data_IF_925980798831
#
_entry.id   IF_925980798831
#
_cell.length_a   1.000
_cell.length_b   1.000
_cell.length_c   1.000
_cell.angle_alpha   90.00
_cell.angle_beta   90.00
_cell.angle_gamma   90.00
#
_symmetry.space_group_name_H-M   'P 1'
#
loop_
_entity.id
_entity.type
_entity.pdbx_description
1 polymer ?
#
# COMPACT_ATOMS: atom_id res chain seq x y z
N UNK A 1 -60.06 91.50 -25.80
CA UNK A 1 -59.12 90.60 -24.57
C UNK A 1 -59.11 88.37 -25.25
N UNK A 2 -60.32 88.28 -25.96
CA UNK A 2 -59.83 86.91 -25.76
C UNK A 2 -59.00 86.62 -26.46
N UNK A 3 -58.58 87.00 -28.04
CA UNK A 3 -57.00 86.71 -28.83
C UNK A 3 -55.92 86.71 -28.20
N UNK A 4 -55.61 87.44 -27.45
CA UNK A 4 -54.37 87.65 -26.28
C UNK A 4 -54.04 86.75 -25.10
N UNK A 5 -55.61 86.36 -24.91
CA UNK A 5 -55.70 85.29 -24.04
C UNK A 5 -54.72 83.98 -24.22
N UNK A 6 -55.87 83.71 -25.82
CA UNK A 6 -55.82 82.37 -26.84
C UNK A 6 -54.04 82.38 -27.18
N UNK A 7 -53.10 83.41 -27.41
CA UNK A 7 -51.81 82.99 -28.04
C UNK A 7 -51.35 82.91 -26.74
N UNK A 8 -51.58 83.80 -25.37
CA UNK A 8 -51.02 82.74 -23.98
C UNK A 8 -51.35 81.55 -23.78
N UNK A 9 -52.27 81.31 -24.50
CA UNK A 9 -52.39 79.93 -23.67
C UNK A 9 -51.68 78.85 -24.83
N UNK A 10 -51.65 79.00 -25.90
CA UNK A 10 -51.13 78.43 -27.13
C UNK A 10 -49.31 78.34 -27.02
N UNK A 11 -48.96 79.67 -26.52
CA UNK A 11 -47.42 79.79 -25.72
C UNK A 11 -47.30 78.78 -25.07
N UNK A 12 -47.94 79.39 -23.80
CA UNK A 12 -47.77 77.96 -22.83
C UNK A 12 -47.95 76.76 -22.87
N UNK A 13 -48.65 76.45 -23.70
CA UNK A 13 -49.27 74.49 -24.52
C UNK A 13 -48.08 74.00 -25.39
N UNK A 14 -47.20 75.24 -26.47
CA UNK A 14 -46.00 74.92 -27.21
C UNK A 14 -44.50 74.56 -26.35
N UNK A 15 -44.58 75.73 -24.81
CA UNK A 15 -43.51 75.59 -24.12
C UNK A 15 -43.80 74.38 -23.57
N UNK A 16 -44.82 73.82 -22.62
CA UNK A 16 -45.14 72.91 -21.87
C UNK A 16 -44.74 71.42 -22.83
N UNK A 17 -45.12 71.45 -24.61
CA UNK A 17 -45.08 70.10 -25.23
C UNK A 17 -43.37 70.14 -25.58
N UNK A 18 -42.89 70.80 -25.38
CA UNK A 18 -41.66 71.60 -25.54
C UNK A 18 -40.64 70.73 -24.45
N UNK A 19 -41.07 71.46 -23.23
CA UNK A 19 -40.16 71.30 -21.70
C UNK A 19 -40.64 69.92 -21.24
N UNK A 20 -41.52 69.35 -20.97
CA UNK A 20 -41.88 68.25 -20.35
C UNK A 20 -41.39 67.03 -20.81
N UNK A 21 -41.12 66.60 -22.44
CA UNK A 21 -40.43 65.55 -22.80
C UNK A 21 -39.01 65.33 -22.41
N UNK A 22 -38.21 67.03 -22.73
CA UNK A 22 -37.41 67.12 -22.56
C UNK A 22 -36.69 66.94 -21.05
N UNK A 23 -37.51 67.73 -20.30
CA UNK A 23 -37.32 67.45 -18.37
C UNK A 23 -37.69 65.76 -18.31
N UNK A 24 -38.44 65.14 -18.85
CA UNK A 24 -38.68 64.02 -18.19
C UNK A 24 -37.48 62.96 -19.17
N UNK A 25 -36.79 63.37 -20.48
CA UNK A 25 -35.57 62.54 -20.44
C UNK A 25 -34.34 63.02 -19.59
N UNK A 26 -34.41 64.38 -19.41
CA UNK A 26 -33.10 64.50 -18.70
C UNK A 26 -32.92 63.20 -17.12
N UNK A 27 -33.91 63.89 -16.65
CA UNK A 27 -34.84 62.94 -15.14
C UNK A 27 -34.67 61.18 -15.41
N UNK A 28 -34.63 61.15 -17.10
CA UNK A 28 -34.45 59.45 -17.06
C UNK A 28 -32.91 59.32 -16.83
N UNK A 29 -31.97 59.91 -16.95
CA UNK A 29 -30.79 59.42 -17.17
C UNK A 29 -29.67 58.99 -15.76
N UNK A 30 -28.88 58.25 -15.63
CA UNK A 30 -27.91 58.03 -14.65
C UNK A 30 -27.21 59.01 -14.39
N UNK A 31 -27.22 59.90 -15.40
CA UNK A 31 -26.20 61.53 -14.37
C UNK A 31 -27.11 61.71 -13.58
N UNK A 32 -28.64 62.00 -14.07
CA UNK A 32 -29.42 62.52 -12.92
C UNK A 32 -29.50 62.12 -11.74
N UNK A 33 -29.82 60.41 -11.65
CA UNK A 33 -30.05 59.69 -10.32
C UNK A 33 -28.35 60.11 -9.87
N UNK A 34 -27.43 60.29 -10.13
CA UNK A 34 -26.11 60.43 -9.39
C UNK A 34 -26.30 62.12 -8.52
N UNK A 35 -27.04 62.66 -8.59
CA UNK A 35 -27.26 63.98 -7.98
C UNK A 35 -27.62 63.45 -6.86
N UNK A 36 -28.35 62.24 -6.51
CA UNK A 36 -29.33 62.03 -4.96
C UNK A 36 -27.91 60.95 -4.07
N UNK A 37 -27.77 61.42 -2.89
CA UNK A 37 -26.94 60.61 -1.98
C UNK A 37 -26.90 59.55 -1.89
N UNK A 38 -28.40 58.80 -1.67
CA UNK A 38 -28.29 57.17 -1.38
C UNK A 38 -28.37 56.51 -3.29
N UNK A 39 -28.32 57.37 -4.10
CA UNK A 39 -28.29 56.60 -5.72
C UNK A 39 -26.84 56.40 -6.09
N UNK A 40 -26.02 57.50 -5.43
CA UNK A 40 -24.53 57.18 -5.56
C UNK A 40 -23.82 55.88 -6.00
N UNK A 41 -23.79 55.11 -5.04
CA UNK A 41 -23.41 53.67 -4.68
C UNK A 41 -23.81 52.48 -6.07
N UNK A 42 -25.19 52.92 -6.62
CA UNK A 42 -25.78 52.06 -7.20
C UNK A 42 -25.60 52.73 -8.43
N UNK A 43 -25.44 54.13 -8.94
CA UNK A 43 -24.37 54.09 -10.28
C UNK A 43 -23.29 53.77 -10.11
N UNK A 44 -22.18 53.86 -9.66
CA UNK A 44 -21.42 53.39 -9.46
C UNK A 44 -21.50 52.17 -10.07
N UNK A 45 -22.26 51.12 -9.19
CA UNK A 45 -21.99 49.41 -9.50
C UNK A 45 -22.97 49.66 -10.84
N UNK A 46 -23.40 50.09 -11.40
CA UNK A 46 -24.10 49.99 -12.84
C UNK A 46 -23.14 50.39 -14.16
N UNK A 47 -22.09 51.55 -13.85
CA UNK A 47 -21.03 51.56 -14.58
C UNK A 47 -20.03 49.93 -14.90
N UNK A 48 -19.69 49.43 -13.30
CA UNK A 48 -19.00 48.34 -13.66
C UNK A 48 -20.03 47.31 -14.29
N UNK A 49 -21.06 47.08 -14.52
CA UNK A 49 -22.21 46.34 -14.81
C UNK A 49 -21.71 46.02 -16.38
N UNK A 50 -22.57 44.83 -16.69
CA UNK A 50 -22.27 44.58 -18.01
C UNK A 50 -23.85 45.37 -18.67
N UNK A 51 -24.49 45.86 -17.77
CA UNK A 51 -25.55 46.53 -18.30
C UNK A 51 -25.71 48.52 -18.06
N UNK A 52 -24.20 48.42 -17.86
CA UNK A 52 -23.70 50.13 -18.18
C UNK A 52 -23.83 50.95 -19.38
N UNK A 53 -24.31 49.98 -20.42
CA UNK A 53 -24.86 50.84 -21.59
C UNK A 53 -26.31 50.84 -21.78
N UNK A 54 -26.96 50.85 -20.86
CA UNK A 54 -28.51 50.90 -20.41
C UNK A 54 -29.10 51.54 -19.70
N UNK A 55 -29.83 52.67 -20.20
CA UNK A 55 -30.13 53.53 -18.77
C UNK A 55 -31.14 53.14 -18.00
N UNK A 56 -31.29 53.63 -16.61
CA UNK A 56 -31.71 53.36 -15.22
C UNK A 56 -32.96 52.70 -15.69
N UNK A 57 -33.45 53.81 -16.19
CA UNK A 57 -35.31 53.68 -16.36
C UNK A 57 -35.66 52.37 -17.28
N UNK A 58 -34.68 51.29 -18.12
CA UNK A 58 -35.16 50.77 -18.80
C UNK A 58 -35.40 50.07 -17.79
N UNK A 59 -34.68 49.29 -16.98
CA UNK A 59 -34.83 48.73 -15.36
C UNK A 59 -36.06 48.89 -14.30
N UNK A 60 -35.73 50.16 -14.18
CA UNK A 60 -36.37 50.78 -13.26
C UNK A 60 -38.27 51.42 -13.60
N UNK A 61 -38.51 51.17 -15.00
CA UNK A 61 -40.11 51.60 -15.33
C UNK A 61 -40.54 50.90 -15.89
N UNK A 62 -41.83 50.68 -16.42
CA UNK A 62 -42.51 49.83 -16.97
C UNK A 62 -42.64 50.12 -18.33
N UNK A 63 -42.78 49.68 -19.51
CA UNK A 63 -43.04 50.18 -21.09
C UNK A 63 -44.03 50.83 -20.63
N UNK A 64 -44.16 52.16 -21.88
CA UNK A 64 -45.44 52.52 -22.27
C UNK A 64 -45.81 53.64 -21.63
N UNK A 65 -46.83 54.45 -21.82
CA UNK A 65 -46.93 55.74 -21.19
C UNK A 65 -47.40 55.79 -19.59
N UNK A 66 -48.16 55.08 -19.98
CA UNK A 66 -49.00 54.67 -18.20
C UNK A 66 -47.70 54.55 -17.17
N UNK A 67 -46.73 53.45 -17.72
CA UNK A 67 -45.79 53.15 -16.70
C UNK A 67 -44.84 54.55 -16.44
N UNK A 68 -44.40 55.55 -17.60
CA UNK A 68 -43.82 56.08 -17.57
C UNK A 68 -44.20 57.19 -16.51
N UNK A 69 -45.95 57.62 -16.34
CA UNK A 69 -46.79 58.78 -15.13
C UNK A 69 -46.31 57.95 -14.11
N UNK A 70 -46.78 57.00 -13.88
CA UNK A 70 -46.25 55.72 -12.41
C UNK A 70 -45.15 56.38 -12.03
N UNK A 71 -43.93 56.12 -13.04
CA UNK A 71 -42.88 56.44 -12.39
C UNK A 71 -42.44 57.50 -12.02
N UNK A 72 -42.56 58.42 -12.76
CA UNK A 72 -42.55 60.50 -12.20
C UNK A 72 -43.31 60.55 -11.14
N UNK A 73 -44.43 60.29 -11.14
CA UNK A 73 -45.53 60.10 -9.98
C UNK A 73 -44.56 59.80 -8.65
N UNK A 74 -43.86 58.40 -8.57
CA UNK A 74 -43.44 57.66 -7.65
C UNK A 74 -41.84 58.87 -7.41
N UNK A 75 -41.26 59.19 -8.84
CA UNK A 75 -40.03 59.97 -8.36
C UNK A 75 -40.11 61.37 -7.51
N UNK A 76 -41.50 61.99 -7.53
CA UNK A 76 -41.79 62.83 -6.82
C UNK A 76 -41.98 63.16 -5.19
N UNK A 77 -42.66 61.69 -5.24
CA UNK A 77 -42.37 60.95 -3.84
C UNK A 77 -40.70 60.91 -2.97
N UNK A 78 -40.03 59.97 -3.87
CA UNK A 78 -38.90 60.26 -3.15
C UNK A 78 -38.39 61.33 -3.21
N UNK A 79 -38.28 62.09 -3.96
CA UNK A 79 -37.21 63.67 -3.90
C UNK A 79 -37.70 64.33 -2.46
N UNK A 80 -39.11 63.92 -2.50
CA UNK A 80 -39.47 64.63 -0.94
C UNK A 80 -38.90 63.42 0.19
N UNK A 81 -38.91 62.54 0.25
CA UNK A 81 -38.07 61.97 0.96
C UNK A 81 -36.70 62.19 1.23
N UNK A 82 -35.80 61.98 0.01
CA UNK A 82 -34.23 62.72 0.13
C UNK A 82 -34.37 63.57 0.51
N UNK A 83 -34.90 65.02 0.39
CA UNK A 83 -34.94 66.54 1.05
C UNK A 83 -35.27 66.18 2.62
N UNK A 84 -36.37 65.17 3.34
CA UNK A 84 -36.90 65.20 4.17
C UNK A 84 -36.30 64.73 5.41
N UNK A 85 -35.86 63.43 4.47
CA UNK A 85 -35.41 61.87 5.93
C UNK A 85 -34.12 61.56 5.35
N UNK A 86 -33.16 62.19 3.72
CA UNK A 86 -31.99 61.76 3.72
C UNK A 86 -31.61 60.50 3.56
N UNK A 87 -32.41 59.64 3.37
CA UNK A 87 -31.70 58.05 3.58
C UNK A 87 -30.42 57.82 3.49
N UNK A 88 -30.13 56.20 4.03
CA UNK A 88 -28.65 56.15 3.59
C UNK A 88 -29.01 55.30 2.15
N UNK A 89 -28.02 54.82 1.40
CA UNK A 89 -28.09 53.80 0.30
C UNK A 89 -28.38 52.42 0.92
N UNK A 90 -28.09 52.19 2.37
CA UNK A 90 -28.24 50.92 2.66
C UNK A 90 -30.02 50.75 3.40
N UNK A 91 -31.00 51.65 3.42
CA UNK A 91 -32.29 52.04 3.36
C UNK A 91 -33.24 51.42 2.77
N UNK A 92 -32.49 52.06 1.35
CA UNK A 92 -33.08 52.01 -0.02
C UNK A 92 -32.64 50.53 -0.77
N UNK A 93 -32.18 49.69 -0.30
CA UNK A 93 -31.82 48.85 -0.51
C UNK A 93 -32.73 47.59 -1.34
N UNK A 94 -32.83 47.30 -2.25
CA UNK A 94 -33.71 46.26 -2.53
C UNK A 94 -35.17 46.25 -2.76
N UNK A 95 -35.59 47.91 -2.40
CA UNK A 95 -36.78 48.27 -1.99
C UNK A 95 -37.46 48.21 -3.79
N UNK A 96 -36.14 48.65 -4.95
CA UNK A 96 -36.87 48.81 -5.94
C UNK A 96 -37.76 47.56 -6.71
N UNK A 97 -38.79 47.11 -7.07
CA UNK A 97 -39.22 46.18 -7.82
C UNK A 97 -38.82 46.16 -8.96
N UNK A 98 -38.28 44.89 -9.54
CA UNK A 98 -37.97 44.74 -11.22
C UNK A 98 -38.40 43.40 -11.41
N UNK A 99 -39.20 43.44 -12.27
CA UNK A 99 -40.40 42.35 -12.45
C UNK A 99 -39.77 41.90 -14.07
N UNK A 100 -39.86 40.04 -14.24
CA UNK A 100 -39.02 39.47 -14.96
C UNK A 100 -39.55 40.39 -16.82
N UNK A 101 -41.05 40.60 -16.57
CA UNK A 101 -41.29 41.65 -18.37
C UNK A 101 -40.00 42.41 -18.86
N UNK A 102 -39.52 43.15 -17.96
CA UNK A 102 -38.78 44.51 -17.75
C UNK A 102 -37.47 43.95 -18.79
N UNK A 103 -36.77 42.30 -18.27
CA UNK A 103 -36.15 42.06 -18.71
C UNK A 103 -36.23 41.41 -19.64
N UNK A 104 -37.82 40.81 -19.93
CA UNK A 104 -37.96 40.30 -21.11
C UNK A 104 -38.36 41.29 -22.48
N UNK A 105 -38.01 42.36 -21.90
CA UNK A 105 -38.09 43.43 -23.47
C UNK A 105 -36.94 43.51 -23.81
N UNK A 106 -35.90 43.05 -23.93
CA UNK A 106 -34.49 42.45 -24.39
C UNK A 106 -34.40 40.89 -24.52
N UNK A 107 -34.58 40.70 -22.96
CA UNK A 107 -34.20 39.24 -23.00
C UNK A 107 -35.20 38.63 -23.63
N UNK A 108 -35.22 37.46 -24.36
CA UNK A 108 -36.26 36.36 -25.14
C UNK A 108 -36.03 34.81 -24.46
N UNK A 109 -37.41 34.56 -24.00
CA UNK A 109 -36.64 33.38 -22.99
C UNK A 109 -36.35 32.44 -24.22
N UNK A 110 -36.88 32.31 -25.37
CA UNK A 110 -35.96 31.56 -26.57
C UNK A 110 -34.97 31.81 -27.01
N UNK A 111 -34.48 32.76 -26.62
CA UNK A 111 -32.59 33.23 -27.48
C UNK A 111 -31.82 32.87 -26.50
N UNK A 112 -32.25 32.86 -24.93
CA UNK A 112 -31.50 32.54 -24.26
C UNK A 112 -30.70 31.12 -24.15
N UNK A 113 -29.75 30.90 -24.57
CA UNK A 113 -28.85 29.35 -24.77
C UNK A 113 -27.88 29.41 -23.41
N UNK A 114 -28.27 28.79 -22.54
CA UNK A 114 -27.31 27.73 -21.36
C UNK A 114 -26.20 26.96 -22.18
N UNK A 115 -24.77 27.61 -22.11
CA UNK A 115 -23.75 26.88 -22.26
C UNK A 115 -23.19 25.67 -21.37
N UNK A 116 -22.95 24.85 -21.33
CA UNK A 116 -23.13 23.98 -20.03
C UNK A 116 -23.06 22.55 -20.65
N UNK A 117 -22.71 21.83 -19.77
CA UNK A 117 -22.99 19.84 -20.43
C UNK A 117 -24.00 19.52 -19.84
N UNK A 118 -25.40 20.77 -19.36
CA UNK A 118 -26.78 20.09 -18.54
C UNK A 118 -27.70 20.96 -19.28
N UNK A 119 -28.75 20.71 -19.52
CA UNK A 119 -29.93 21.08 -20.18
C UNK A 119 -30.47 22.23 -18.65
N UNK A 120 -31.06 23.59 -19.45
CA UNK A 120 -31.87 24.17 -18.66
C UNK A 120 -32.75 24.97 -19.75
N UNK A 121 -33.90 24.98 -19.21
CA UNK A 121 -34.97 25.74 -19.64
C UNK A 121 -35.68 26.75 -19.04
N UNK A 122 -34.86 28.10 -19.62
CA UNK A 122 -35.74 29.32 -18.79
C UNK A 122 -37.26 29.30 -19.27
N UNK A 123 -37.99 28.88 -20.34
CA UNK A 123 -39.30 28.82 -20.40
C UNK A 123 -39.46 27.99 -19.43
N UNK A 124 -39.53 27.25 -18.97
CA UNK A 124 -39.64 26.34 -17.71
C UNK A 124 -39.83 26.90 -16.59
N UNK A 125 -38.60 27.58 -15.96
CA UNK A 125 -38.48 27.91 -14.68
C UNK A 125 -38.87 29.83 -14.59
N UNK A 126 -39.13 30.69 -15.83
CA UNK A 126 -39.31 31.71 -15.70
C UNK A 126 -40.69 32.32 -16.30
N UNK A 127 -41.20 31.24 -17.02
CA UNK A 127 -41.97 31.85 -17.88
C UNK A 127 -43.07 30.47 -17.14
N UNK A 128 -43.22 29.40 -17.24
CA UNK A 128 -44.37 28.33 -16.48
C UNK A 128 -44.22 28.40 -14.66
N UNK A 129 -43.11 29.02 -14.54
CA UNK A 129 -43.18 28.43 -13.17
C UNK A 129 -42.93 29.79 -12.27
N UNK A 130 -42.96 31.04 -13.21
CA UNK A 130 -43.00 32.06 -12.73
C UNK A 130 -42.25 33.10 -11.96
N UNK A 131 -40.79 32.27 -12.12
CA UNK A 131 -39.47 32.87 -11.05
C UNK A 131 -38.81 33.93 -11.74
N UNK A 132 -38.85 34.93 -10.46
CA UNK A 132 -37.84 36.04 -10.84
C UNK A 132 -36.71 36.15 -11.58
N UNK A 133 -36.14 36.50 -12.34
CA UNK A 133 -35.38 36.30 -13.33
C UNK A 133 -33.65 36.57 -11.95
N UNK A 134 -34.54 37.49 -11.36
CA UNK A 134 -33.30 38.00 -10.28
C UNK A 134 -33.15 36.73 -8.81
N UNK A 135 -33.69 35.71 -9.13
CA UNK A 135 -33.44 34.70 -8.21
C UNK A 135 -32.38 34.11 -8.17
N UNK A 136 -32.30 33.68 -9.77
CA UNK A 136 -31.12 33.18 -10.71
C UNK A 136 -30.14 33.91 -10.45
N UNK A 137 -30.17 35.38 -11.84
CA UNK A 137 -29.71 36.41 -12.11
C UNK A 137 -29.09 37.78 -11.01
N UNK A 138 -28.97 37.57 -9.56
CA UNK A 138 -28.87 37.86 -8.44
C UNK A 138 -27.45 39.08 -8.50
N UNK A 139 -28.01 40.46 -8.20
CA UNK A 139 -26.44 41.32 -8.08
C UNK A 139 -26.30 41.99 -9.43
N UNK A 140 -26.90 41.20 -10.38
CA UNK A 140 -26.30 41.60 -11.89
C UNK A 140 -26.41 43.20 -12.26
N UNK A 141 -26.48 44.57 -11.29
CA UNK A 141 -26.23 45.96 -11.78
C UNK A 141 -25.65 46.58 -10.50
N UNK A 142 -26.46 45.87 -9.67
CA UNK A 142 -26.50 46.46 -7.93
C UNK A 142 -25.69 45.27 -6.75
N UNK A 143 -24.26 45.31 -7.28
CA UNK A 143 -23.99 44.42 -6.52
C UNK A 143 -22.73 43.44 -6.97
N UNK A 144 -22.48 42.55 -6.57
CA UNK A 144 -21.68 41.09 -6.95
C UNK A 144 -22.73 40.44 -7.86
N UNK A 145 -22.37 40.03 -9.23
CA UNK A 145 -23.01 39.09 -9.94
C UNK A 145 -22.77 37.66 -9.20
N UNK A 146 -24.33 37.04 -9.22
CA UNK A 146 -24.11 35.70 -8.67
C UNK A 146 -23.56 35.16 -9.50
N UNK A 147 -22.40 34.16 -9.31
CA UNK A 147 -22.04 33.10 -9.90
C UNK A 147 -22.98 31.86 -9.28
N UNK A 148 -23.73 31.19 -10.21
CA UNK A 148 -24.44 29.68 -9.81
C UNK A 148 -23.85 28.88 -9.86
N UNK A 149 -24.01 27.62 -8.97
CA UNK A 149 -23.16 26.68 -8.85
C UNK A 149 -24.57 25.42 -9.13
N UNK A 150 -24.09 24.11 -9.14
CA UNK A 150 -24.87 22.99 -9.21
C UNK A 150 -25.68 22.95 -7.79
N UNK A 151 -25.57 23.02 -6.48
CA UNK A 151 -25.25 23.40 -5.44
C UNK A 151 -26.96 24.37 -5.14
N UNK A 152 -26.75 25.84 -5.83
CA UNK A 152 -27.62 26.38 -5.61
C UNK A 152 -29.28 25.51 -6.78
N UNK A 153 -29.01 25.32 -7.57
CA UNK A 153 -29.69 24.11 -8.25
C UNK A 153 -30.37 23.26 -7.73
N UNK A 154 -29.54 22.33 -6.59
CA UNK A 154 -30.28 22.01 -5.68
C UNK A 154 -31.11 21.84 -4.84
N UNK A 155 -30.57 22.91 -4.26
CA UNK A 155 -31.16 23.38 -2.57
C UNK A 155 -32.41 23.69 -2.85
N UNK A 156 -32.87 24.65 -4.19
CA UNK A 156 -34.02 25.58 -4.72
C UNK A 156 -34.85 24.34 -4.99
N UNK A 157 -34.30 23.27 -5.60
CA UNK A 157 -35.14 21.85 -6.45
C UNK A 157 -35.55 21.08 -5.17
N UNK A 158 -35.00 21.07 -4.13
CA UNK A 158 -35.25 20.51 -2.90
C UNK A 158 -36.36 21.10 -2.25
N UNK A 159 -35.92 22.50 -2.27
CA UNK A 159 -37.43 23.22 -1.33
C UNK A 159 -38.30 23.77 -2.26
N UNK A 160 -38.31 23.60 -3.87
CA UNK A 160 -39.82 23.46 -4.15
C UNK A 160 -40.06 22.50 -5.15
N UNK A 161 -39.41 21.02 -4.14
CA UNK A 161 -39.89 19.43 -4.96
C UNK A 161 -39.66 19.63 -6.89
N UNK A 162 -38.55 20.34 -6.91
CA UNK A 162 -37.82 19.63 -8.59
C UNK A 162 -37.23 18.78 -8.43
N UNK A 163 -37.03 18.13 -9.87
CA UNK A 163 -36.53 16.81 -9.96
C UNK A 163 -34.67 17.30 -9.10
N UNK A 164 -34.20 16.46 -8.77
CA UNK A 164 -32.51 16.52 -8.59
C UNK A 164 -32.02 15.05 -8.77
N UNK A 165 -32.32 14.07 -9.44
CA UNK A 165 -32.21 13.03 -10.19
C UNK A 165 -30.86 13.77 -11.01
N UNK A 166 -29.75 13.54 -11.46
CA UNK A 166 -28.80 13.56 -12.29
C UNK A 166 -28.91 14.01 -13.62
N UNK A 167 -29.51 13.09 -13.99
CA UNK A 167 -30.49 12.54 -15.59
C UNK A 167 -31.13 13.89 -15.74
N UNK A 168 -31.72 14.34 -15.02
CA UNK A 168 -32.90 15.10 -14.91
C UNK A 168 -32.51 16.31 -15.58
N UNK A 169 -31.08 16.94 -15.45
CA UNK A 169 -30.25 17.88 -15.93
C UNK A 169 -29.24 17.62 -17.25
N UNK A 170 -28.75 16.27 -16.63
CA UNK A 170 -27.40 15.64 -17.39
C UNK A 170 -27.66 14.43 -18.57
N UNK A 171 -27.94 15.65 -19.50
CA UNK A 171 -28.98 14.12 -20.50
C UNK A 171 -27.36 13.28 -21.57
N UNK A 172 -26.04 13.93 -21.30
CA UNK A 172 -24.84 12.42 -21.57
C UNK A 172 -23.68 12.73 -20.20
N UNK A 173 -24.20 11.54 -19.64
CA UNK A 173 -23.58 11.10 -18.49
C UNK A 173 -22.04 10.85 -19.00
N UNK A 174 -21.50 10.50 -20.83
CA UNK A 174 -20.17 10.63 -20.79
C UNK A 174 -19.73 11.70 -21.08
N UNK A 175 -20.69 12.87 -21.13
CA UNK A 175 -19.75 14.38 -21.25
C UNK A 175 -19.62 14.51 -19.98
N UNK A 176 -19.98 14.26 -18.98
CA UNK A 176 -19.76 14.43 -17.27
C UNK A 176 -18.41 13.51 -16.88
N UNK A 177 -18.57 12.29 -17.11
CA UNK A 177 -17.54 11.43 -16.87
C UNK A 177 -16.46 12.62 -17.57
N UNK A 178 -15.10 13.29 -17.22
CA UNK A 178 -14.17 13.46 -17.22
C UNK A 178 -13.30 12.72 -18.54
N UNK A 179 -12.72 12.70 -19.75
CA UNK A 179 -12.20 11.95 -20.50
C UNK A 179 -11.00 11.65 -19.79
N UNK A 180 -10.56 11.77 -18.92
CA UNK A 180 -9.59 11.55 -18.19
C UNK A 180 -9.73 10.10 -17.45
N UNK A 181 -10.91 9.55 -17.28
CA UNK A 181 -11.09 8.90 -16.49
C UNK A 181 -10.56 7.34 -17.22
N UNK A 182 -9.38 7.38 -17.87
CA UNK A 182 -9.12 6.18 -18.40
C UNK A 182 -8.05 5.55 -17.36
N UNK A 183 -6.76 4.31 -18.18
CA UNK A 183 -5.63 3.99 -17.20
C UNK A 183 -4.85 4.94 -16.81
N UNK A 184 -4.55 5.95 -17.11
CA UNK A 184 -4.01 7.00 -16.93
C UNK A 184 -4.33 7.81 -16.15
N UNK A 185 -5.70 8.17 -15.79
CA UNK A 185 -5.93 8.70 -14.64
C UNK A 185 -5.99 7.89 -13.10
N UNK A 186 -6.58 6.53 -13.65
CA UNK A 186 -6.42 5.34 -12.60
C UNK A 186 -5.20 5.53 -11.95
N UNK A 187 -4.02 6.16 -12.89
CA UNK A 187 -2.73 6.35 -11.76
C UNK A 187 -2.43 7.30 -11.14
N UNK A 188 -3.28 8.22 -11.67
CA UNK A 188 -2.69 10.07 -11.16
C UNK A 188 -4.21 9.98 -10.35
N UNK A 189 -5.17 9.78 -9.97
CA UNK A 189 -6.34 10.33 -9.24
C UNK A 189 -6.10 10.73 -8.38
N UNK A 190 -5.25 9.49 -7.56
CA UNK A 190 -5.37 10.24 -6.09
C UNK A 190 -4.44 11.33 -5.42
N UNK A 191 -3.78 11.96 -6.65
CA UNK A 191 -2.98 13.06 -6.91
C UNK A 191 -3.79 14.25 -6.73
N UNK A 192 -4.71 14.13 -7.52
CA UNK A 192 -5.92 15.21 -8.20
C UNK A 192 -6.73 15.40 -6.91
N UNK A 193 -7.83 14.07 -6.47
CA UNK A 193 -8.41 14.07 -5.29
C UNK A 193 -7.57 14.75 -4.08
N UNK A 194 -6.29 14.59 -3.84
CA UNK A 194 -6.12 15.86 -2.45
C UNK A 194 -5.79 16.67 -2.92
N UNK A 195 -5.89 17.02 -4.00
CA UNK A 195 -5.81 19.11 -4.27
C UNK A 195 -7.00 19.30 -4.01
N UNK A 196 -8.48 18.70 -5.00
CA UNK A 196 -10.04 18.68 -4.33
C UNK A 196 -10.70 17.49 -4.37
N UNK A 197 -10.69 17.12 -3.05
CA UNK A 197 -12.13 16.10 -3.19
C UNK A 197 -13.40 16.29 -3.22
N UNK A 198 -13.46 17.75 -3.12
CA UNK A 198 -15.06 18.29 -2.82
C UNK A 198 -15.29 18.16 -4.18
N UNK A 199 -14.51 18.37 -5.37
CA UNK A 199 -14.62 18.12 -6.59
C UNK A 199 -15.29 17.56 -7.08
N UNK A 200 -14.69 16.04 -6.70
CA UNK A 200 -14.86 14.66 -7.17
C UNK A 200 -15.99 14.47 -6.01
N UNK A 201 -16.43 14.87 -5.01
CA UNK A 201 -17.99 13.90 -4.68
C UNK A 201 -19.02 14.86 -5.07
N UNK A 202 -18.92 16.14 -5.62
CA UNK A 202 -19.96 16.54 -5.98
C UNK A 202 -20.87 15.72 -6.83
N UNK A 203 -20.32 15.06 -8.11
CA UNK A 203 -20.73 14.09 -8.42
C UNK A 203 -20.78 12.73 -8.06
N UNK A 204 -19.98 12.10 -7.17
CA UNK A 204 -19.41 10.52 -6.31
C UNK A 204 -20.34 11.00 -5.12
N UNK A 205 -21.54 11.16 -4.82
CA UNK A 205 -22.65 11.27 -3.45
C UNK A 205 -23.88 10.82 -3.80
N UNK A 206 -24.00 10.33 -4.71
CA UNK A 206 -25.37 9.35 -4.94
C UNK A 206 -25.89 8.39 -3.98
N UNK A 207 -26.89 7.50 -4.48
CA UNK A 207 -27.54 6.15 -3.24
C UNK A 207 -26.11 5.40 -2.42
N UNK A 208 -24.99 5.38 -3.06
CA UNK A 208 -24.07 4.71 -1.99
C UNK A 208 -23.35 5.59 -1.29
N UNK A 209 -23.39 7.18 -0.89
CA UNK A 209 -22.33 7.94 -0.15
C UNK A 209 -21.08 7.84 -0.64
N UNK A 210 -19.83 8.59 -0.30
CA UNK A 210 -19.09 8.61 -0.55
C UNK A 210 -18.12 7.74 0.28
N UNK A 211 -18.15 7.27 0.87
CA UNK A 211 -17.35 6.40 1.92
C UNK A 211 -17.59 5.10 0.45
N UNK A 212 -18.57 4.32 0.18
CA UNK A 212 -19.57 3.44 -0.34
C UNK A 212 -18.89 3.60 -1.94
N UNK A 213 -19.26 4.97 -2.41
CA UNK A 213 -18.45 4.76 -4.04
C UNK A 213 -16.79 4.64 -3.42
N UNK A 214 -16.03 5.34 -2.69
CA UNK A 214 -14.80 5.17 -2.60
C UNK A 214 -14.21 3.74 -2.43
N UNK A 215 -15.01 2.99 -1.87
CA UNK A 215 -14.76 1.72 -1.12
C UNK A 215 -14.78 0.48 -2.37
N UNK A 216 -15.46 0.95 -3.05
CA UNK A 216 -15.98 0.15 -4.50
C UNK A 216 -15.06 -0.51 -5.27
N UNK A 217 -13.84 0.47 -5.22
CA UNK A 217 -11.93 1.01 -5.93
C UNK A 217 -11.20 0.44 -4.69
N UNK A 218 -11.46 1.22 -3.80
CA UNK A 218 -9.97 1.20 -2.80
C UNK A 218 -10.70 -0.20 -1.61
N UNK A 219 -11.70 -1.05 -1.84
CA UNK A 219 -12.01 -2.17 -1.34
C UNK A 219 -11.18 -1.99 0.55
N UNK A 220 -11.91 -1.03 0.95
CA UNK A 220 -11.68 -0.59 2.22
C UNK A 220 -10.06 -0.43 2.85
N UNK A 221 -9.84 0.21 2.45
CA UNK A 221 -8.12 0.65 2.01
C UNK A 221 -8.26 2.62 2.56
N UNK A 222 -8.49 2.36 3.50
CA UNK A 222 -8.21 4.22 3.94
C UNK A 222 -7.62 5.46 3.24
N UNK A 223 -7.81 6.31 2.30
CA UNK A 223 -7.05 6.99 1.51
C UNK A 223 -7.64 8.58 1.73
N UNK A 224 -6.18 9.35 1.86
CA UNK A 224 -5.15 8.94 1.70
C UNK A 224 -4.12 8.13 2.88
N UNK A 225 -3.48 7.06 2.72
CA UNK A 225 -3.24 6.60 4.11
C UNK A 225 -2.51 7.40 4.99
N UNK A 226 -2.88 6.79 5.84
CA UNK A 226 -2.64 7.90 7.31
C UNK A 226 -1.30 7.70 7.52
N UNK A 227 -0.85 8.90 8.27
CA UNK A 227 0.58 8.77 8.44
C UNK A 227 1.32 7.74 9.13
N UNK A 228 0.99 7.17 9.94
CA UNK A 228 1.76 6.18 10.58
C UNK A 228 1.01 4.84 9.68
N UNK A 229 0.32 4.62 8.37
CA UNK A 229 0.62 3.39 7.55
C UNK A 229 1.31 2.49 7.33
N UNK A 230 2.87 3.21 6.68
CA UNK A 230 3.92 2.96 6.64
C UNK A 230 4.17 1.65 7.48
N UNK A 231 4.01 2.07 9.02
CA UNK A 231 4.73 1.70 10.44
C UNK A 231 3.52 0.31 11.00
N UNK A 232 1.79 0.65 10.41
CA UNK A 232 1.48 -0.21 11.12
C UNK A 232 0.39 -1.43 9.95
N UNK A 233 0.84 -1.13 8.38
CA UNK A 233 -0.22 -1.95 7.23
C UNK A 233 0.29 -3.05 7.19
N UNK A 234 -0.41 -4.00 7.98
CA UNK A 234 -0.63 -5.46 7.88
C UNK A 234 -1.49 -5.72 6.90
N UNK A 235 -1.08 -6.26 5.43
CA UNK A 235 -2.04 -6.47 4.59
C UNK A 235 -1.95 -8.12 4.24
N UNK A 236 -3.11 -8.74 4.63
CA UNK A 236 -3.44 -9.93 4.26
C UNK A 236 -3.90 -10.69 2.74
N UNK A 237 -4.08 -9.86 2.40
CA UNK A 237 -4.44 -9.95 0.46
C UNK A 237 -3.47 -8.56 0.02
N UNK A 238 -2.36 -8.96 -0.76
CA UNK A 238 -1.39 -8.25 -1.44
C UNK A 238 -2.11 -7.73 -3.39
N UNK A 239 -3.01 -8.67 -3.49
CA UNK A 239 -3.72 -8.25 -4.60
C UNK A 239 -4.67 -6.58 -4.35
N UNK A 240 -5.15 -6.47 -3.07
CA UNK A 240 -5.51 -4.80 -3.09
C UNK A 240 -4.86 -3.63 -3.51
N UNK A 241 -3.22 -4.38 -3.27
CA UNK A 241 -2.13 -2.75 -3.65
C UNK A 241 -1.68 -2.82 -5.31
N UNK A 242 -1.79 -4.00 -5.85
CA UNK A 242 -1.64 -4.30 -7.15
C UNK A 242 -2.67 -3.57 -8.15
N UNK A 243 -4.33 -3.57 -7.45
CA UNK A 243 -5.07 -3.21 -7.85
C UNK A 243 -4.64 -1.35 -8.46
N UNK A 244 -3.70 -0.78 -7.89
CA UNK A 244 -3.21 0.68 -8.03
C UNK A 244 -1.70 0.58 -8.48
N UNK A 245 -0.96 0.03 -7.79
CA UNK A 245 0.18 -0.69 -8.11
C UNK A 245 1.38 -1.47 -8.89
N UNK A 246 -0.04 -1.77 -9.55
CA UNK A 246 0.50 -2.31 -11.37
C UNK A 246 1.15 -1.98 -11.90
N UNK A 247 2.09 -1.47 -12.50
CA UNK A 247 2.49 -2.35 -13.86
C UNK A 247 3.90 -3.29 -13.54
N UNK A 248 3.53 -4.14 -13.92
CA UNK A 248 4.82 -5.30 -14.48
C UNK A 248 5.85 -4.75 -15.62
N UNK A 249 6.77 -4.06 -15.55
CA UNK A 249 7.43 -4.13 -16.46
C UNK A 249 7.82 -5.58 -17.20
N UNK A 250 7.95 -6.05 -18.23
CA UNK A 250 7.79 -6.97 -18.72
C UNK A 250 9.23 -7.49 -17.94
N UNK A 251 9.80 -8.53 -17.80
CA UNK A 251 10.57 -9.38 -17.14
C UNK A 251 10.11 -9.65 -15.64
N UNK A 252 9.17 -9.08 -14.78
CA UNK A 252 9.28 -10.05 -13.43
C UNK A 252 9.76 -9.08 -12.06
N UNK A 253 9.71 -8.31 -12.07
CA UNK A 253 9.99 -7.93 -10.38
C UNK A 253 9.24 -6.58 -10.73
N UNK A 254 8.66 -6.29 -9.54
CA UNK A 254 8.05 -4.90 -9.04
C UNK A 254 8.48 -4.26 -8.46
N UNK A 255 9.05 -3.07 -9.25
CA UNK A 255 9.80 -2.34 -8.58
C UNK A 255 9.22 -1.35 -7.62
N UNK A 256 7.66 -0.85 -7.18
CA UNK A 256 6.83 -0.72 -6.47
C UNK A 256 7.22 -1.24 -5.22
N UNK A 257 6.71 -2.77 -4.84
CA UNK A 257 6.99 -3.30 -3.93
C UNK A 257 8.57 -3.06 -3.43
N UNK A 258 9.43 -3.23 -4.22
CA UNK A 258 10.60 -3.73 -3.74
C UNK A 258 11.34 -2.55 -3.15
N UNK A 259 11.06 -1.18 -4.04
CA UNK A 259 11.65 0.73 -3.70
C UNK A 259 11.64 0.42 -2.22
N UNK A 260 10.83 -0.16 -1.51
CA UNK A 260 10.25 0.08 -0.18
C UNK A 260 10.36 -1.06 0.77
N UNK A 261 10.29 -2.27 0.53
CA UNK A 261 10.43 -3.69 0.96
C UNK A 261 11.74 -3.89 0.92
N UNK A 262 12.41 -3.26 0.23
CA UNK A 262 14.25 -4.05 -0.42
C UNK A 262 14.20 -6.11 -0.25
N UNK A 263 12.93 -6.52 -0.36
CA UNK A 263 13.17 -7.62 -0.75
C UNK A 263 11.36 -7.87 -1.25
N UNK A 264 11.85 -8.96 -2.22
CA UNK A 264 10.38 -9.44 -3.03
C UNK A 264 8.96 -9.87 -2.22
N UNK A 265 8.18 -9.19 -2.71
CA UNK A 265 6.77 -9.82 -1.72
C UNK A 265 5.44 -10.02 -2.26
N UNK A 266 4.67 -11.10 -2.56
CA UNK A 266 4.51 -11.95 -1.69
C UNK A 266 6.01 -12.90 -1.72
N UNK A 267 6.64 -13.11 -0.40
CA UNK A 267 8.06 -13.85 -0.71
C UNK A 267 7.73 -15.06 -1.41
N UNK A 268 8.63 -15.57 -2.48
CA UNK A 268 8.68 -16.30 -3.51
C UNK A 268 8.30 -17.76 -2.95
N UNK A 269 7.68 -18.50 -3.26
CA UNK A 269 7.28 -20.03 -3.14
C UNK A 269 7.94 -20.98 -2.48
N UNK A 270 9.50 -20.90 -2.90
CA UNK A 270 10.84 -21.33 -2.53
C UNK A 270 11.38 -20.33 -1.58
N UNK A 271 11.26 -19.48 -0.78
CA UNK A 271 11.76 -18.85 0.19
C UNK A 271 12.23 -19.17 1.49
N UNK A 272 11.73 -20.60 1.54
CA UNK A 272 11.93 -21.48 3.55
C UNK A 272 13.31 -21.81 2.96
N UNK A 273 13.68 -22.12 1.79
CA UNK A 273 15.02 -22.72 1.78
C UNK A 273 16.31 -21.81 0.63
N UNK A 274 15.77 -20.51 0.14
CA UNK A 274 16.74 -19.82 -0.52
C UNK A 274 17.03 -18.62 0.17
N UNK A 275 16.01 -18.16 1.67
CA UNK A 275 16.19 -17.16 2.21
C UNK A 275 17.56 -16.67 3.24
N UNK A 276 18.12 -17.86 3.30
CA UNK A 276 19.87 -17.86 4.50
C UNK A 276 20.43 -17.36 2.81
N UNK A 277 20.90 -18.00 1.62
CA UNK A 277 21.31 -17.34 0.63
C UNK A 277 21.34 -15.69 0.38
N UNK A 278 20.18 -15.33 0.04
CA UNK A 278 19.85 -14.09 -0.26
C UNK A 278 20.41 -12.92 1.20
N UNK A 279 19.84 -13.60 2.58
CA UNK A 279 20.62 -12.86 3.31
C UNK A 279 21.81 -12.94 3.33
N UNK A 280 23.02 -13.69 3.76
CA UNK A 280 24.31 -13.45 2.77
C UNK A 280 24.66 -12.76 1.83
N UNK A 281 24.13 -12.80 1.02
CA UNK A 281 23.80 -11.55 -0.03
C UNK A 281 23.88 -10.38 0.15
N UNK A 282 22.68 -9.72 0.96
CA UNK A 282 22.05 -8.62 1.14
C UNK A 282 21.97 -8.49 2.44
N UNK A 283 23.10 -8.43 2.94
CA UNK A 283 23.42 -7.97 4.20
C UNK A 283 22.90 -6.21 4.78
N UNK A 284 22.56 -5.45 3.73
CA UNK A 284 21.81 -4.21 3.86
C UNK A 284 20.39 -3.88 4.23
N UNK A 285 20.04 -5.27 3.95
CA UNK A 285 18.59 -5.16 4.54
C UNK A 285 18.20 -5.96 5.93
N UNK A 286 17.30 -5.10 6.79
CA UNK A 286 17.10 -5.76 7.85
C UNK A 286 16.01 -6.33 8.36
N UNK A 287 15.79 -7.67 8.37
CA UNK A 287 14.52 -8.30 8.15
C UNK A 287 13.75 -7.84 9.63
N UNK A 288 14.67 -7.37 10.83
CA UNK A 288 13.96 -7.17 12.44
C UNK A 288 12.56 -5.95 11.75
N UNK A 289 13.12 -5.42 10.45
CA UNK A 289 12.35 -3.94 10.47
C UNK A 289 10.62 -4.41 10.22
N UNK A 290 10.59 -5.96 9.87
CA UNK A 290 9.30 -6.20 9.60
C UNK A 290 8.91 -7.66 10.25
N UNK A 291 10.21 -8.65 10.50
CA UNK A 291 9.86 -9.53 11.89
C UNK A 291 10.53 -9.47 13.36
N UNK A 292 9.85 -10.55 13.76
CA UNK A 292 10.06 -10.62 15.10
C UNK A 292 11.07 -11.76 15.23
N UNK A 293 11.74 -11.78 16.70
CA UNK A 293 12.97 -12.74 16.79
C UNK A 293 12.16 -14.35 16.85
N UNK A 294 11.25 -13.82 17.42
CA UNK A 294 10.04 -15.30 17.99
C UNK A 294 9.98 -15.94 16.25
N UNK A 295 9.60 -15.07 15.44
CA UNK A 295 9.38 -15.68 14.04
C UNK A 295 10.37 -16.72 13.65
N UNK A 296 11.49 -16.40 13.33
CA UNK A 296 13.00 -16.87 13.29
C UNK A 296 13.17 -18.35 13.87
N UNK A 297 12.54 -18.26 15.44
CA UNK A 297 12.64 -19.51 16.05
C UNK A 297 11.52 -20.40 16.40
N UNK A 298 10.49 -19.84 15.41
CA UNK A 298 9.64 -21.16 15.32
C UNK A 298 10.73 -22.08 13.88
N UNK A 299 11.70 -22.07 13.30
CA UNK A 299 12.10 -22.49 12.26
C UNK A 299 13.95 -22.58 12.85
N UNK A 300 14.13 -22.02 13.06
CA UNK A 300 15.51 -21.70 13.32
C UNK A 300 15.81 -22.11 14.96
N UNK A 301 16.01 -23.34 15.00
CA UNK A 301 16.52 -23.87 16.61
C UNK A 301 17.60 -23.55 16.69
N UNK A 302 18.49 -23.14 16.28
CA UNK A 302 20.05 -22.38 16.68
C UNK A 302 20.55 -21.26 15.41
N UNK A 303 21.72 -20.79 16.13
CA UNK A 303 22.02 -19.01 15.87
C UNK A 303 22.13 -19.08 14.05
N UNK A 304 21.72 -18.49 13.29
CA UNK A 304 21.82 -17.72 12.51
C UNK A 304 22.02 -17.03 11.80
N UNK A 305 22.81 -16.01 10.99
CA UNK A 305 24.34 -17.37 10.37
C UNK A 305 24.96 -17.71 11.37
N UNK A 306 25.22 -19.15 10.95
CA UNK A 306 26.04 -20.33 12.07
C UNK A 306 27.51 -18.96 12.42
N UNK A 307 27.95 -19.55 13.40
CA UNK A 307 28.73 -18.44 14.09
C UNK A 307 30.44 -19.22 13.57
N UNK A 308 31.39 -18.21 13.62
CA UNK A 308 32.48 -18.32 12.48
C UNK A 308 33.52 -19.28 13.49
N UNK A 309 33.14 -19.65 14.72
CA UNK A 309 33.51 -21.19 15.32
C UNK A 309 32.77 -22.39 15.48
N UNK A 310 31.74 -22.63 14.24
CA UNK A 310 30.84 -23.37 14.28
C UNK A 310 31.57 -24.56 14.04
N UNK A 311 32.63 -24.64 13.45
CA UNK A 311 33.41 -25.39 13.18
C UNK A 311 34.29 -26.71 14.10
N UNK A 312 34.12 -25.96 14.99
CA UNK A 312 34.54 -26.46 16.35
C UNK A 312 33.91 -26.68 17.44
N UNK A 313 32.45 -26.25 17.30
CA UNK A 313 31.52 -26.13 18.14
C UNK A 313 30.69 -26.66 17.98
N UNK A 314 30.02 -26.97 16.81
CA UNK A 314 29.03 -27.60 16.21
C UNK A 314 28.96 -29.46 16.65
N UNK A 315 29.60 -29.84 17.40
CA UNK A 315 29.77 -31.33 17.83
C UNK A 315 28.81 -31.65 19.24
N UNK A 316 29.31 -30.58 20.25
CA UNK A 316 28.44 -29.73 21.09
C UNK A 316 27.51 -29.30 20.86
N UNK A 317 26.72 -28.78 20.08
CA UNK A 317 25.48 -28.52 19.45
C UNK A 317 24.64 -29.54 19.22
N UNK A 318 25.26 -30.26 18.31
CA UNK A 318 24.91 -31.48 17.93
C UNK A 318 24.50 -32.65 19.41
N UNK A 319 25.26 -32.59 20.33
CA UNK A 319 24.79 -33.53 21.39
C UNK A 319 24.02 -32.59 22.24
N UNK A 320 24.20 -31.71 22.59
CA UNK A 320 23.13 -30.97 23.22
C UNK A 320 21.13 -30.89 22.86
N UNK A 321 21.36 -30.86 21.65
CA UNK A 321 19.82 -30.09 20.72
C UNK A 321 19.17 -31.52 20.15
N UNK A 322 20.18 -32.60 19.72
CA UNK A 322 20.28 -33.51 19.18
C UNK A 322 20.15 -33.53 17.33
N UNK A 323 20.69 -34.35 16.01
CA UNK A 323 20.81 -33.99 15.01
C UNK A 323 20.05 -33.72 14.55
N UNK A 324 18.71 -34.00 15.01
CA UNK A 324 17.13 -33.78 14.13
C UNK A 324 17.03 -32.16 14.17
N UNK A 325 17.88 -31.68 14.98
CA UNK A 325 17.61 -30.09 15.38
C UNK A 325 18.42 -29.53 13.77
N UNK A 326 19.02 -30.10 12.94
CA UNK A 326 19.84 -29.98 12.06
C UNK A 326 19.74 -30.29 10.75
N UNK A 327 19.10 -31.92 10.83
CA UNK A 327 18.69 -32.48 9.70
C UNK A 327 17.02 -32.22 9.74
N UNK A 328 16.55 -32.38 7.98
CA UNK A 328 15.29 -32.63 7.42
C UNK A 328 14.77 -31.35 7.21
N UNK A 329 15.36 -29.94 8.18
CA UNK A 329 14.73 -28.55 8.04
C UNK A 329 15.71 -27.85 7.06
N UNK A 330 16.85 -28.08 7.19
CA UNK A 330 17.99 -27.35 6.61
C UNK A 330 18.92 -28.13 5.98
N UNK A 331 19.58 -29.10 6.63
CA UNK A 331 20.97 -30.19 5.95
C UNK A 331 20.19 -31.47 5.81
N UNK A 332 20.70 -32.17 5.23
CA UNK A 332 20.77 -33.50 4.84
C UNK A 332 21.63 -34.43 5.70
N UNK A 333 21.76 -35.45 5.93
CA UNK A 333 22.36 -36.23 6.28
C UNK A 333 23.71 -36.85 5.26
N UNK A 334 23.27 -36.40 3.97
CA UNK A 334 24.62 -36.48 3.00
C UNK A 334 25.88 -35.02 3.38
N UNK A 335 25.02 -34.17 3.82
CA UNK A 335 25.93 -33.15 4.40
C UNK A 335 27.03 -33.37 5.81
N UNK A 336 26.53 -34.47 6.96
CA UNK A 336 27.05 -34.77 7.62
C UNK A 336 28.12 -35.34 6.88
N UNK A 337 27.83 -36.60 6.43
CA UNK A 337 28.57 -37.85 5.75
C UNK A 337 29.72 -37.40 4.93
N UNK A 338 29.39 -35.82 4.23
CA UNK A 338 30.88 -35.01 3.42
C UNK A 338 32.14 -34.95 4.52
N UNK A 339 31.72 -34.48 5.49
CA UNK A 339 33.03 -33.95 6.32
C UNK A 339 32.86 -35.37 7.49
N UNK A 340 32.29 -35.85 8.28
CA UNK A 340 32.31 -36.88 9.15
C UNK A 340 32.22 -38.39 8.27
N UNK A 341 33.54 -38.55 7.85
CA UNK A 341 33.83 -39.89 7.64
C UNK A 341 34.16 -40.96 8.47
N UNK A 342 33.52 -40.74 10.07
CA UNK A 342 34.07 -41.87 11.38
C UNK A 342 32.73 -41.29 11.75
N UNK A 343 32.28 -42.62 12.08
CA UNK A 343 30.48 -42.65 13.23
C UNK A 343 30.91 -41.54 14.22
N UNK A 344 29.98 -40.40 14.14
CA UNK A 344 29.51 -39.41 14.99
C UNK A 344 28.02 -39.45 16.05
N UNK A 345 28.35 -38.97 17.05
CA UNK A 345 29.37 -38.82 17.88
C UNK A 345 30.19 -39.70 18.64
N UNK A 346 31.09 -39.84 18.68
CA UNK A 346 32.06 -40.47 19.29
C UNK A 346 31.91 -41.10 20.83
N UNK A 347 31.92 -42.47 20.90
CA UNK A 347 31.65 -42.77 22.18
C UNK A 347 32.60 -42.76 23.34
N UNK A 348 31.88 -42.41 24.45
CA UNK A 348 32.90 -42.69 26.07
C UNK A 348 33.89 -43.71 25.80
N UNK A 349 33.98 -44.90 25.07
CA UNK A 349 34.66 -46.07 25.12
C UNK A 349 35.45 -46.15 23.63
N UNK A 350 35.33 -45.13 22.89
CA UNK A 350 35.63 -44.63 21.24
C UNK A 350 37.35 -44.82 21.31
N UNK A 351 38.31 -44.10 22.27
CA UNK A 351 39.48 -44.03 22.17
C UNK A 351 40.04 -45.09 22.93
N UNK A 352 39.97 -45.97 23.99
CA UNK A 352 39.78 -47.01 24.29
C UNK A 352 39.56 -48.63 23.65
N UNK A 353 38.54 -48.60 22.87
CA UNK A 353 37.87 -49.98 22.27
C UNK A 353 37.95 -49.85 20.92
N UNK A 354 37.73 -49.09 20.18
CA UNK A 354 37.61 -48.69 18.68
C UNK A 354 38.08 -47.29 17.64
N UNK A 355 38.90 -46.66 18.42
CA UNK A 355 39.95 -45.84 17.71
C UNK A 355 40.82 -46.42 17.17
N UNK A 356 41.59 -47.38 17.70
CA UNK A 356 42.86 -47.94 16.66
C UNK A 356 42.31 -48.43 15.47
N UNK A 357 41.10 -49.27 15.35
CA UNK A 357 40.73 -50.34 13.93
C UNK A 357 39.80 -49.02 13.39
N UNK A 358 39.24 -47.84 13.82
CA UNK A 358 38.89 -47.14 12.82
C UNK A 358 39.75 -46.12 12.37
N UNK A 359 40.94 -46.41 12.88
CA UNK A 359 42.19 -45.17 12.40
C UNK A 359 42.98 -45.74 11.22
N UNK A 360 43.08 -47.54 11.68
CA UNK A 360 43.69 -48.16 10.55
C UNK A 360 42.39 -48.67 9.38
N UNK A 361 41.43 -48.29 9.33
CA UNK A 361 40.18 -48.79 8.31
C UNK A 361 39.93 -47.66 7.54
N UNK A 362 40.48 -46.27 8.27
CA UNK A 362 39.83 -44.80 7.79
C UNK A 362 41.38 -44.35 7.32
N UNK A 363 42.56 -45.06 7.97
CA UNK A 363 43.39 -43.78 7.70
C UNK A 363 43.15 -42.52 8.71
N UNK A 364 44.06 -42.35 9.24
CA UNK A 364 44.97 -41.25 10.12
C UNK A 364 44.85 -40.12 9.68
N UNK A 365 44.76 -39.66 8.35
CA UNK A 365 44.64 -38.11 7.42
C UNK A 365 43.01 -37.85 7.67
N UNK A 366 42.06 -39.08 7.91
CA UNK A 366 40.78 -38.85 7.97
C UNK A 366 40.22 -38.17 9.56
N UNK A 367 41.12 -38.54 10.57
CA UNK A 367 40.69 -37.85 12.00
C UNK A 367 41.63 -36.44 11.79
N UNK A 368 42.82 -35.86 11.19
CA UNK A 368 42.93 -34.77 10.62
C UNK A 368 42.49 -33.54 10.47
N UNK A 369 41.06 -34.00 9.87
CA UNK A 369 39.73 -33.25 9.39
C UNK A 369 39.39 -32.34 10.46
N UNK A 370 39.51 -32.57 12.09
CA UNK A 370 38.62 -32.20 13.43
C UNK A 370 40.25 -31.98 14.08
N UNK A 371 40.85 -33.09 14.36
CA UNK A 371 41.68 -33.28 15.40
C UNK A 371 43.16 -32.60 15.00
N UNK A 372 44.05 -32.12 15.53
CA UNK A 372 45.20 -31.45 15.24
C UNK A 372 46.45 -32.75 15.45
N UNK A 373 47.23 -32.95 14.42
CA UNK A 373 48.38 -33.65 14.42
C UNK A 373 49.31 -33.90 15.62
N UNK A 374 49.09 -33.12 16.67
CA UNK A 374 49.97 -33.12 17.84
C UNK A 374 49.08 -33.95 18.85
N UNK A 375 47.89 -34.06 18.78
CA UNK A 375 47.08 -34.73 19.76
C UNK A 375 47.69 -35.97 19.65
N UNK A 376 48.10 -36.61 18.28
CA UNK A 376 48.72 -38.13 18.36
C UNK A 376 49.88 -38.78 18.66
N UNK A 377 50.41 -37.58 19.19
CA UNK A 377 51.88 -37.59 19.51
C UNK A 377 52.11 -38.00 20.91
N UNK A 378 51.34 -37.83 21.85
CA UNK A 378 51.18 -37.67 23.17
C UNK A 378 51.14 -39.37 23.32
N UNK A 379 49.99 -39.64 22.66
CA UNK A 379 49.84 -41.39 23.38
C UNK A 379 50.92 -42.59 22.17
N UNK A 380 50.80 -41.75 20.96
CA UNK A 380 51.55 -42.58 19.59
C UNK A 380 53.13 -42.41 19.71
N UNK A 381 53.76 -41.60 20.39
CA UNK A 381 55.28 -41.17 19.82
C UNK A 381 55.98 -41.98 20.34
N UNK A 382 55.90 -43.16 20.96
CA UNK A 382 56.50 -44.04 22.32
C UNK A 382 56.05 -45.54 22.04
N UNK A 383 54.76 -45.83 21.06
CA UNK A 383 53.99 -46.94 21.03
C UNK A 383 54.34 -47.40 19.66
N UNK A 384 54.56 -48.85 19.15
CA UNK A 384 54.90 -49.49 18.43
C UNK A 384 53.27 -49.98 18.14
N UNK A 385 52.65 -49.09 17.62
CA UNK A 385 51.04 -50.06 17.10
C UNK A 385 51.16 -50.66 15.86
N UNK A 386 49.82 -52.00 16.72
CA UNK A 386 49.78 -53.14 15.92
C UNK A 386 49.85 -52.88 14.36
N UNK A 387 51.01 -53.59 13.80
CA UNK A 387 51.07 -53.65 11.68
C UNK A 387 50.04 -54.79 11.86
N UNK A 388 49.70 -54.87 10.45
CA UNK A 388 48.39 -56.14 9.86
C UNK A 388 48.56 -57.39 9.82
N UNK A 389 50.54 -57.74 10.64
CA UNK A 389 50.71 -58.88 10.86
C UNK A 389 50.67 -59.13 12.63
N UNK A 390 50.21 -58.20 13.09
CA UNK A 390 50.28 -58.65 14.77
C UNK A 390 49.44 -59.55 15.19
N UNK A 391 48.04 -59.86 14.77
CA UNK A 391 47.15 -60.78 14.98
C UNK A 391 47.40 -62.44 14.86
N UNK A 392 48.61 -62.69 13.94
CA UNK A 392 49.23 -63.87 14.13
C UNK A 392 49.96 -64.04 15.41
N UNK A 393 50.65 -62.90 15.74
CA UNK A 393 51.73 -63.28 16.90
C UNK A 393 50.99 -62.84 17.61
N UNK A 394 49.93 -62.25 18.38
CA UNK A 394 49.53 -61.53 19.14
C UNK A 394 49.19 -62.41 20.40
N UNK A 395 48.45 -63.27 20.66
CA UNK A 395 48.96 -64.65 21.61
C UNK A 395 49.97 -64.98 22.49
N UNK A 396 51.13 -65.07 21.23
CA UNK A 396 52.92 -65.19 22.31
C UNK A 396 52.78 -63.85 22.86
N UNK A 397 52.81 -62.69 22.33
CA UNK A 397 53.15 -61.40 22.31
C UNK A 397 52.58 -60.82 24.40
N UNK A 398 51.47 -61.43 23.74
CA UNK A 398 50.35 -60.48 25.54
C UNK A 398 50.44 -61.97 26.22
N UNK A 399 51.18 -62.87 26.09
CA UNK A 399 51.46 -64.10 26.79
C UNK A 399 53.09 -63.82 27.57
N UNK A 400 53.84 -63.00 26.95
CA UNK A 400 55.44 -62.49 27.57
C UNK A 400 54.73 -61.54 28.55
N UNK A 401 53.75 -60.24 27.68
CA UNK A 401 53.63 -58.90 28.72
C UNK A 401 52.61 -58.57 28.78
N UNK A 402 51.33 -59.16 29.39
CA UNK A 402 50.38 -58.79 29.85
C UNK A 402 49.90 -57.39 29.78
N UNK A 403 50.71 -56.86 30.59
CA UNK A 403 51.04 -55.19 31.55
C UNK A 403 51.30 -54.51 30.80
N UNK A 404 52.23 -54.38 29.51
CA UNK A 404 52.61 -53.74 28.37
C UNK A 404 51.15 -53.20 27.75
N UNK A 405 50.31 -54.60 27.50
CA UNK A 405 48.97 -54.27 26.50
C UNK A 405 48.02 -53.71 26.87
N UNK A 406 47.90 -53.99 28.79
CA UNK A 406 46.76 -53.56 29.35
C UNK A 406 47.48 -52.07 29.76
N UNK A 407 48.22 -51.71 29.29
CA UNK A 407 48.44 -50.22 29.01
C UNK A 407 47.80 -49.38 28.38
N UNK A 408 47.54 -49.74 27.38
CA UNK A 408 46.31 -49.26 25.83
C UNK A 408 45.40 -50.32 26.06
N UNK A 409 44.93 -51.59 26.48
CA UNK A 409 43.78 -52.42 26.48
C UNK A 409 43.31 -52.56 27.76
N UNK A 410 42.69 -51.13 28.32
CA UNK A 410 42.39 -51.26 30.03
C UNK A 410 40.81 -52.02 30.34
N UNK A 411 40.01 -52.87 29.50
CA UNK A 411 39.14 -53.68 29.90
C UNK A 411 38.60 -54.66 29.78
N UNK A 412 38.44 -55.45 30.12
CA UNK A 412 38.13 -57.29 29.37
C UNK A 412 37.16 -57.05 28.46
N UNK A 413 36.21 -56.20 28.07
CA UNK A 413 35.29 -55.84 27.27
C UNK A 413 36.35 -55.81 25.30
N UNK A 414 37.27 -55.23 25.56
CA UNK A 414 38.17 -55.09 24.29
C UNK A 414 38.64 -56.48 23.99
N UNK A 415 39.02 -56.89 24.83
CA UNK A 415 39.50 -58.71 24.43
C UNK A 415 38.28 -59.14 24.12
N UNK A 416 37.28 -59.14 24.95
CA UNK A 416 35.65 -60.40 24.74
C UNK A 416 35.16 -59.70 23.26
N UNK A 417 35.44 -58.56 22.84
CA UNK A 417 34.35 -58.12 21.62
C UNK A 417 35.40 -58.81 20.43
N UNK A 418 36.60 -59.21 20.30
CA UNK A 418 37.39 -60.31 19.50
C UNK A 418 37.47 -61.66 19.38
N UNK A 419 37.23 -61.83 21.22
CA UNK A 419 37.29 -63.20 21.79
C UNK A 419 35.95 -64.08 21.53
N UNK A 420 35.06 -63.41 21.99
CA UNK A 420 33.61 -63.62 21.67
C UNK A 420 32.97 -64.47 20.82
N UNK A 421 33.42 -64.08 19.23
CA UNK A 421 33.27 -64.47 18.34
C UNK A 421 33.95 -65.82 17.79
N UNK A 422 34.90 -66.24 18.31
CA UNK A 422 36.06 -67.11 18.02
C UNK A 422 35.67 -68.58 19.36
N UNK A 423 34.83 -67.98 20.39
CA UNK A 423 34.34 -69.79 20.85
C UNK A 423 35.31 -70.29 21.72
N UNK A 424 36.23 -70.70 22.52
CA UNK A 424 36.93 -71.57 22.78
C UNK A 424 36.26 -72.35 24.35
N UNK A 425 35.68 -72.96 24.47
CA UNK A 425 34.91 -73.22 25.80
C UNK A 425 35.89 -74.74 25.93
N UNK A 426 35.08 -75.28 27.14
CA UNK A 426 35.81 -76.90 27.37
C UNK A 426 35.25 -77.74 26.60
N UNK A 427 34.54 -77.76 25.86
CA UNK A 427 33.18 -78.09 24.99
C UNK A 427 33.95 -77.86 23.47
N UNK A 428 34.83 -76.84 23.30
CA UNK A 428 35.52 -77.00 21.92
C UNK A 428 35.49 -78.12 20.78
N UNK A 429 36.07 -78.83 21.15
CA UNK A 429 36.62 -80.26 20.34
C UNK A 429 35.01 -80.65 19.82
N UNK A 430 33.75 -80.68 20.72
CA UNK A 430 32.69 -80.68 20.16
C UNK A 430 31.57 -80.36 19.20
N UNK A 431 32.52 -78.71 19.30
CA UNK A 431 31.73 -77.49 18.13
C UNK A 431 32.86 -77.19 17.32
N UNK A 432 33.65 -77.19 17.14
CA UNK A 432 34.73 -76.41 16.16
C UNK A 432 34.54 -76.96 14.65
N UNK A 433 34.18 -78.05 14.57
CA UNK A 433 33.35 -78.60 12.68
C UNK A 433 32.37 -77.30 12.63
N UNK A 434 31.88 -76.90 13.57
CA UNK A 434 30.60 -75.52 13.32
C UNK A 434 31.33 -74.89 13.39
N UNK A 435 32.44 -74.32 13.49
CA UNK A 435 33.51 -72.85 13.30
C UNK A 435 34.02 -72.72 12.40
N UNK A 436 34.36 -73.94 12.11
CA UNK A 436 35.60 -74.03 11.03
C UNK A 436 34.63 -74.15 9.27
N UNK A 437 33.30 -74.72 9.50
CA UNK A 437 32.48 -74.28 8.63
C UNK A 437 32.10 -72.84 8.44
N UNK A 438 31.58 -72.35 9.43
CA UNK A 438 31.23 -70.73 9.55
C UNK A 438 32.37 -70.29 9.01
N UNK A 439 33.43 -69.93 9.34
CA UNK A 439 34.54 -69.07 9.59
C UNK A 439 35.87 -69.46 8.68
N UNK A 440 35.70 -70.86 7.92
CA UNK A 440 36.92 -71.71 6.81
C UNK A 440 37.93 -71.65 7.56
N UNK A 441 38.94 -72.88 7.32
CA UNK A 441 39.60 -73.33 8.04
C UNK A 441 40.94 -72.36 8.13
N UNK A 442 41.31 -71.79 7.07
CA UNK A 442 42.64 -71.12 6.83
C UNK A 442 42.54 -69.71 8.14
N UNK A 443 41.14 -69.12 8.35
CA UNK A 443 41.12 -68.16 9.82
C UNK A 443 41.67 -68.51 10.92
N UNK A 444 41.39 -70.23 11.36
CA UNK A 444 41.86 -70.66 12.31
C UNK A 444 43.34 -70.71 11.99
N UNK A 445 44.11 -70.95 10.78
CA UNK A 445 45.21 -71.09 10.85
C UNK A 445 46.03 -69.79 10.73
N UNK A 446 45.74 -68.86 11.35
CA UNK A 446 45.93 -67.46 11.19
C UNK A 446 46.18 -67.40 12.91
N UNK A 447 45.54 -68.18 13.56
CA UNK A 447 45.67 -68.49 15.21
C UNK A 447 46.54 -69.52 15.42
N UNK A 448 46.27 -70.71 15.47
CA UNK A 448 47.19 -71.38 15.28
C UNK A 448 47.95 -72.34 14.37
N UNK A 449 49.24 -73.25 14.67
CA UNK A 449 49.63 -73.96 13.67
C UNK A 449 49.23 -75.18 13.31
N UNK A 450 48.71 -75.09 11.63
CA UNK A 450 48.03 -76.21 11.05
C UNK A 450 48.44 -77.73 11.36
N UNK A 451 49.61 -77.96 11.64
CA UNK A 451 50.95 -78.91 11.94
C UNK A 451 50.81 -79.56 13.26
N UNK A 452 50.98 -78.31 14.24
CA UNK A 452 51.01 -78.93 15.50
C UNK A 452 49.62 -79.33 15.99
N UNK A 453 48.22 -78.41 15.63
CA UNK A 453 47.11 -78.00 16.24
C UNK A 453 45.88 -78.96 15.75
N UNK A 454 46.11 -79.14 14.23
CA UNK A 454 45.05 -80.36 13.98
C UNK A 454 45.06 -81.38 13.74
N UNK A 455 46.63 -81.86 12.75
CA UNK A 455 46.82 -83.06 12.28
C UNK A 455 46.99 -83.89 13.63
N UNK A 456 46.91 -83.83 14.81
CA UNK A 456 46.86 -85.06 15.95
C UNK A 456 45.44 -85.63 15.87
N UNK A 457 44.40 -84.73 14.95
CA UNK A 457 43.03 -85.43 15.22
C UNK A 457 42.18 -85.36 13.81
N UNK A 458 42.82 -85.33 12.71
CA UNK A 458 42.22 -85.21 11.86
C UNK A 458 43.26 -85.00 10.22
N UNK A 459 44.04 -86.40 10.79
CA UNK A 459 44.72 -87.34 9.09
C UNK A 459 44.21 -87.34 7.94
#
# INVERSE_FOLDING_TARGET
MQKRLLWIIIIAAAIIAIAAPFAIHETSKPTFCNTCHSMKPYVAAWKESNHARVDCMACHRDPGFVGLMKVKLGGLKQVAVELTEKPSPDEIKGKAEVPNRRCEACHKLDQITVNGTFTFSHELHAGKKGLACVTCHGGLVHGTEKKLTMQDCIDCHKQKNGPTSCESCHQDKAAIKPQNHDAKWLAAHGTEAKKDLAACTTCHTGELGLEKYCNTCHKGVTMPHPANWLKNHKVSDVTVCNTCHAKPVEGGKAQTCISCHQVEMPHPANWTSTHGKFTLQNKNVNCYTCHTKTECSSCHKIDMPHPATWLSTHGKTALAKGTSSCYGSCHTKATCDSCHKVPMPHSSSFKTTTHGATALAKGSSTCYTCHSKNECTTCHANVKIHDSGFFAKHSSEYAKNPAKCNTCHTNKTTCNSCHSKIGHTETWITRHGIAVGQYGSDLCSTCHDRVKFCSSCHR
#
